data_IF_538640629622
#
_entry.id   IF_538640629622
#
_cell.length_a   1.000
_cell.length_b   1.000
_cell.length_c   1.000
_cell.angle_alpha   90.00
_cell.angle_beta   90.00
_cell.angle_gamma   90.00
#
_symmetry.space_group_name_H-M   'P 1'
#
loop_
_entity.id
_entity.type
_entity.pdbx_description
1 polymer ?
#
# COMPACT_ATOMS: atom_id res chain seq x y z
N UNK A 1 15.93 -3.93 -1.52
CA UNK A 1 16.87 -2.83 -1.57
C UNK A 1 15.86 -2.14 -2.52
N UNK A 2 15.19 -1.13 -2.48
CA UNK A 2 14.97 -0.06 -3.36
C UNK A 2 15.92 0.79 -3.99
N UNK A 3 15.69 1.04 -5.77
CA UNK A 3 16.41 1.79 -6.18
C UNK A 3 17.33 3.04 -5.62
N UNK A 4 18.60 3.02 -5.50
CA UNK A 4 19.08 3.99 -4.56
C UNK A 4 18.83 4.15 -2.90
N UNK A 5 19.00 2.66 -1.93
CA UNK A 5 19.28 2.30 -1.00
C UNK A 5 18.54 3.21 0.16
N UNK A 6 17.56 3.99 -0.40
CA UNK A 6 16.59 5.06 0.47
C UNK A 6 16.35 4.42 1.44
N UNK A 7 16.51 4.39 2.62
CA UNK A 7 15.76 4.01 3.93
C UNK A 7 14.47 5.26 4.13
N UNK A 8 13.34 4.49 4.77
CA UNK A 8 12.15 5.37 5.28
C UNK A 8 11.37 5.50 6.05
N UNK A 9 10.52 5.52 7.06
CA UNK A 9 9.78 5.25 8.52
C UNK A 9 8.71 5.65 7.48
N UNK A 10 7.66 4.23 7.74
CA UNK A 10 6.94 3.98 7.21
C UNK A 10 5.39 4.30 8.26
N UNK A 11 4.59 4.76 9.05
CA UNK A 11 3.46 4.20 9.57
C UNK A 11 2.75 3.35 9.22
N UNK A 12 2.50 2.57 10.22
CA UNK A 12 1.73 0.95 10.14
C UNK A 12 0.24 1.26 11.19
N UNK A 13 -0.75 0.96 10.62
CA UNK A 13 -2.23 1.04 10.99
C UNK A 13 -2.32 0.05 12.47
N UNK A 14 -3.00 0.32 13.13
CA UNK A 14 -2.79 -0.20 14.60
C UNK A 14 -3.48 -1.91 14.55
N UNK A 15 -4.19 -1.86 13.40
CA UNK A 15 -5.43 -2.72 12.81
C UNK A 15 -4.00 -3.89 11.68
N UNK A 16 -2.96 -3.38 11.58
CA UNK A 16 -1.87 -3.87 10.49
C UNK A 16 -1.10 -4.52 11.38
N UNK A 17 -0.13 -3.92 12.72
CA UNK A 17 0.34 -3.86 14.04
C UNK A 17 -0.26 -5.45 14.40
N UNK A 18 -1.47 -5.48 14.66
CA UNK A 18 -2.12 -6.58 15.35
C UNK A 18 -2.03 -7.77 14.57
N UNK A 19 -2.48 -7.77 13.23
CA UNK A 19 -2.09 -9.10 12.12
C UNK A 19 -0.84 -9.22 12.03
N UNK A 20 0.37 -8.40 11.88
CA UNK A 20 1.70 -8.69 11.97
C UNK A 20 1.95 -9.37 13.41
N UNK A 21 1.27 -8.67 14.20
CA UNK A 21 1.62 -9.26 16.11
C UNK A 21 1.46 -11.40 15.69
N UNK A 22 0.51 -11.77 15.25
CA UNK A 22 -0.21 -12.35 15.35
C UNK A 22 0.08 -13.50 14.19
N UNK A 23 0.62 -12.79 12.98
CA UNK A 23 1.86 -13.71 12.57
C UNK A 23 2.73 -13.99 13.07
N UNK A 24 3.74 -12.90 13.53
CA UNK A 24 4.93 -13.10 13.83
C UNK A 24 4.84 -14.09 15.51
N UNK A 25 3.85 -14.30 16.38
CA UNK A 25 3.87 -15.15 17.24
C UNK A 25 3.31 -16.70 17.06
N UNK A 26 2.10 -16.74 15.83
CA UNK A 26 1.75 -17.69 15.93
C UNK A 26 2.04 -18.46 14.56
N UNK A 27 2.37 -18.29 13.56
CA UNK A 27 2.59 -18.69 12.06
C UNK A 27 3.76 -18.52 12.21
N UNK A 28 4.72 -17.69 12.15
CA UNK A 28 6.22 -17.58 11.65
C UNK A 28 7.11 -18.38 12.38
N UNK A 29 7.29 -18.83 13.86
CA UNK A 29 8.05 -19.64 13.93
C UNK A 29 7.55 -20.98 13.51
N UNK A 30 6.72 -21.28 13.21
CA UNK A 30 6.06 -22.79 12.94
C UNK A 30 7.11 -23.14 11.69
N UNK A 31 6.66 -21.95 10.68
CA UNK A 31 7.31 -21.73 9.02
C UNK A 31 8.54 -21.29 9.04
N UNK A 32 9.15 -20.95 10.46
CA UNK A 32 10.74 -21.07 9.98
C UNK A 32 11.36 -22.08 10.57
N UNK A 33 10.93 -23.10 11.25
CA UNK A 33 11.64 -24.28 11.56
C UNK A 33 11.55 -25.50 10.02
N UNK A 34 10.76 -25.25 9.14
CA UNK A 34 11.00 -25.81 7.75
C UNK A 34 12.60 -25.64 7.15
N UNK A 35 12.81 -24.35 7.09
CA UNK A 35 14.01 -23.74 6.46
C UNK A 35 15.01 -22.67 7.59
N UNK A 36 15.28 -23.39 8.87
CA UNK A 36 15.81 -22.11 9.88
C UNK A 36 17.14 -21.38 8.98
N UNK A 37 17.71 -21.79 8.60
CA UNK A 37 19.13 -20.62 7.61
C UNK A 37 18.62 -19.59 6.57
N UNK A 38 17.40 -19.56 5.82
CA UNK A 38 17.06 -19.00 4.76
C UNK A 38 15.54 -18.33 6.17
N UNK A 39 15.30 -18.67 6.49
CA UNK A 39 14.56 -17.61 7.32
C UNK A 39 14.69 -16.94 7.85
N UNK A 40 16.00 -16.60 8.60
CA UNK A 40 16.79 -16.31 10.10
C UNK A 40 16.44 -14.46 9.71
N UNK A 41 16.69 -14.20 8.18
CA UNK A 41 17.04 -12.60 8.09
C UNK A 41 15.60 -11.85 7.41
N UNK A 42 14.82 -12.71 7.07
CA UNK A 42 12.96 -12.51 6.60
C UNK A 42 11.77 -12.90 7.41
N UNK A 43 11.10 -11.66 7.24
CA UNK A 43 10.33 -11.04 7.74
C UNK A 43 9.37 -12.07 7.70
N UNK A 44 8.51 -11.99 6.02
CA UNK A 44 7.74 -12.96 6.06
C UNK A 44 8.22 -13.95 5.18
N UNK A 45 7.38 -15.15 5.47
CA UNK A 45 7.85 -15.98 4.73
C UNK A 45 6.55 -16.89 4.12
N UNK A 46 7.03 -17.79 2.98
CA UNK A 46 6.24 -18.97 2.17
C UNK A 46 5.76 -19.91 3.23
N UNK A 47 4.52 -20.44 2.59
CA UNK A 47 3.99 -21.68 2.97
C UNK A 47 4.94 -23.17 3.55
N UNK A 48 6.30 -22.73 2.32
CA UNK A 48 7.55 -23.96 2.30
C UNK A 48 8.55 -23.20 3.77
N UNK A 49 8.12 -22.14 4.51
CA UNK A 49 8.94 -21.76 5.37
C UNK A 49 10.48 -20.68 4.63
N UNK A 50 10.10 -20.85 3.43
CA UNK A 50 11.20 -19.97 2.50
C UNK A 50 10.85 -18.37 2.22
N UNK A 51 11.76 -17.79 2.59
CA UNK A 51 11.41 -15.73 2.10
C UNK A 51 10.45 -15.72 1.08
N UNK A 52 9.49 -15.38 1.18
CA UNK A 52 8.53 -14.54 0.47
C UNK A 52 8.88 -13.54 -0.58
N UNK A 53 8.65 -13.88 -1.90
CA UNK A 53 8.95 -13.22 -3.03
C UNK A 53 8.19 -12.86 -3.48
N UNK A 54 8.45 -11.77 -4.56
CA UNK A 54 7.34 -10.83 -5.33
C UNK A 54 6.70 -11.39 -5.99
N UNK A 55 7.14 -12.78 -6.97
CA UNK A 55 6.04 -13.59 -7.83
C UNK A 55 5.11 -13.97 -6.46
N UNK A 56 5.78 -14.86 -5.39
CA UNK A 56 5.01 -15.66 -4.25
C UNK A 56 3.62 -14.48 -3.84
N UNK A 57 3.77 -13.04 -3.63
CA UNK A 57 2.93 -11.94 -3.29
C UNK A 57 2.26 -12.05 -4.58
N UNK A 58 2.27 -11.51 -5.67
CA UNK A 58 1.69 -11.74 -6.68
C UNK A 58 0.57 -12.48 -7.07
N UNK A 59 1.14 -14.07 -6.71
CA UNK A 59 0.11 -14.98 -6.84
C UNK A 59 -0.34 -15.19 -5.75
N UNK A 60 -0.31 -14.50 -4.17
CA UNK A 60 -1.12 -14.77 -2.91
C UNK A 60 -2.43 -13.75 -3.64
N UNK A 61 -1.92 -12.53 -4.15
CA UNK A 61 -3.08 -11.58 -4.26
C UNK A 61 -4.41 -12.46 -5.47
N UNK A 62 -3.83 -12.68 -6.95
CA UNK A 62 -4.36 -13.51 -7.78
C UNK A 62 -5.01 -14.66 -7.63
N UNK A 63 -4.70 -15.21 -6.42
CA UNK A 63 -5.54 -16.38 -5.46
C UNK A 63 -6.61 -15.89 -4.72
N UNK A 64 -6.91 -14.81 -4.12
CA UNK A 64 -7.41 -13.70 -3.12
C UNK A 64 -8.66 -12.99 -4.31
N UNK A 65 -8.15 -12.52 -5.65
CA UNK A 65 -9.10 -12.42 -6.60
C UNK A 65 -10.25 -13.52 -6.78
N UNK A 66 -9.03 -14.67 -7.16
CA UNK A 66 -9.76 -15.57 -7.81
C UNK A 66 -11.29 -16.23 -6.73
N UNK A 67 -11.00 -15.92 -4.97
CA UNK A 67 -11.51 -16.24 -4.06
C UNK A 67 -12.76 -15.44 -4.18
N UNK A 68 -12.62 -14.03 -4.93
CA UNK A 68 -13.46 -13.08 -4.75
C UNK A 68 -14.36 -13.11 -5.95
N UNK A 69 -15.76 -12.84 -6.01
CA UNK A 69 -16.75 -13.00 -6.96
C UNK A 69 -16.41 -11.57 -7.85
N UNK A 70 -15.17 -11.18 -7.74
CA UNK A 70 -15.08 -9.61 -8.25
C UNK A 70 -13.75 -9.70 -8.96
N UNK A 71 -13.49 -9.30 -10.39
CA UNK A 71 -12.17 -8.97 -10.89
C UNK A 71 -11.41 -7.43 -10.94
N UNK A 72 -10.80 -7.33 -10.27
CA UNK A 72 -10.38 -6.25 -9.23
C UNK A 72 -8.48 -6.22 -10.13
N UNK A 73 -7.98 -6.98 -10.96
CA UNK A 73 -6.65 -7.17 -11.20
C UNK A 73 -5.67 -6.84 -10.20
N UNK A 74 -6.06 -7.56 -9.13
CA UNK A 74 -4.91 -7.37 -8.18
C UNK A 74 -3.61 -7.46 -7.65
N UNK A 75 -2.87 -6.70 -7.98
CA UNK A 75 -1.34 -6.72 -7.67
C UNK A 75 -0.88 -5.62 -6.87
N UNK A 76 0.74 -6.10 -6.35
CA UNK A 76 1.01 -4.80 -5.30
C UNK A 76 1.18 -2.98 -6.17
N UNK A 77 0.88 -3.14 -7.56
CA UNK A 77 0.77 -1.73 -7.61
C UNK A 77 -0.34 -1.01 -7.65
N UNK A 78 -1.39 -1.81 -7.93
CA UNK A 78 -2.44 -1.67 -8.09
C UNK A 78 -3.25 -1.07 -6.25
N UNK A 79 -2.42 -2.54 -5.31
CA UNK A 79 -2.86 -1.97 -3.96
C UNK A 79 -2.04 -0.46 -3.49
N UNK A 80 -1.36 -0.04 -3.93
CA UNK A 80 -0.08 0.67 -3.85
C UNK A 80 -0.86 2.50 -4.41
N UNK A 81 -1.52 1.75 -5.71
CA UNK A 81 -2.29 2.97 -6.14
C UNK A 81 -3.50 3.58 -5.34
N UNK A 82 -4.45 2.20 -4.84
CA UNK A 82 -5.11 2.46 -4.15
C UNK A 82 -5.07 2.78 -2.79
N UNK A 83 -4.12 2.72 -2.11
CA UNK A 83 -3.65 3.08 -1.01
C UNK A 83 -2.76 4.98 -1.00
N UNK A 84 -2.14 5.34 -2.42
CA UNK A 84 -2.01 6.80 -2.33
C UNK A 84 -3.46 7.36 -2.55
N UNK A 85 -4.24 7.04 -3.49
CA UNK A 85 -5.85 7.49 -3.75
C UNK A 85 -6.24 7.51 -2.75
N UNK A 86 -6.43 6.59 -1.78
CA UNK A 86 -7.46 6.99 -0.55
C UNK A 86 -6.89 7.92 0.83
N UNK A 87 -5.61 7.86 0.49
CA UNK A 87 -4.91 8.93 1.62
C UNK A 87 -5.17 10.23 1.04
N UNK A 88 -4.89 10.57 -0.28
CA UNK A 88 -5.67 12.03 -1.42
C UNK A 88 -6.77 12.37 -0.72
N UNK A 89 -7.97 11.35 -1.72
CA UNK A 89 -9.34 11.52 -0.99
C UNK A 89 -9.62 12.00 0.53
N UNK A 90 -8.65 11.75 1.31
CA UNK A 90 -8.98 11.90 2.72
C UNK A 90 -7.91 13.26 3.24
N UNK A 91 -7.54 13.91 2.41
CA UNK A 91 -6.88 15.32 2.65
C UNK A 91 -5.25 15.46 2.91
N UNK A 92 -4.80 14.16 2.54
CA UNK A 92 -3.16 13.59 2.98
C UNK A 92 -2.51 14.84 1.56
N UNK A 93 -1.64 16.02 1.82
CA UNK A 93 -1.25 16.64 0.89
C UNK A 93 -0.19 15.56 0.06
N UNK A 94 0.49 15.73 -0.98
CA UNK A 94 1.17 15.12 -2.28
C UNK A 94 2.39 14.94 -1.67
N UNK A 95 2.64 15.57 -0.96
CA UNK A 95 4.49 15.87 -0.75
C UNK A 95 4.66 14.70 0.60
N UNK A 96 3.53 14.49 1.60
CA UNK A 96 3.18 13.48 2.75
C UNK A 96 3.11 12.33 1.58
N UNK A 97 2.19 11.84 0.82
CA UNK A 97 1.77 10.60 0.53
C UNK A 97 3.12 10.49 -0.96
N UNK A 98 4.22 11.13 -1.25
CA UNK A 98 5.54 10.97 -1.66
C UNK A 98 6.35 10.28 -0.76
N UNK A 99 6.74 11.12 -0.10
CA UNK A 99 7.40 10.68 1.28
C UNK A 99 7.07 9.05 2.00
N UNK A 100 6.01 8.71 2.08
CA UNK A 100 5.62 7.44 2.57
C UNK A 100 5.42 6.29 1.45
N UNK A 101 5.78 6.31 0.24
CA UNK A 101 5.30 5.64 -1.13
C UNK A 101 6.38 6.18 -1.47
N UNK A 102 7.96 6.39 -1.33
CA UNK A 102 8.95 6.35 -1.72
C UNK A 102 9.49 6.30 -3.03
N UNK A 103 9.02 7.09 -3.98
CA UNK A 103 9.51 6.78 -5.72
C UNK A 103 10.34 8.04 -5.68
N UNK A 104 11.58 7.42 -6.04
CA UNK A 104 12.68 8.46 -6.82
C UNK A 104 11.79 9.04 -8.36
N UNK A 105 10.77 8.35 -8.95
CA UNK A 105 10.67 8.74 -10.32
C UNK A 105 8.88 8.55 -10.23
N UNK A 106 8.60 9.90 -10.95
CA UNK A 106 7.72 11.13 -10.57
C UNK A 106 6.35 10.30 -11.96
N UNK A 107 6.75 8.89 -12.69
CA UNK A 107 5.63 8.27 -13.36
C UNK A 107 4.07 8.55 -13.25
N UNK A 108 4.13 8.85 -12.30
CA UNK A 108 2.77 8.25 -11.21
C UNK A 108 2.11 9.96 -10.89
N UNK A 109 2.43 11.33 -10.95
CA UNK A 109 2.22 12.63 -10.81
C UNK A 109 0.81 12.82 -11.27
N UNK A 110 0.67 12.38 -12.48
CA UNK A 110 -0.38 13.21 -13.48
C UNK A 110 -1.69 12.29 -12.91
N UNK A 111 -1.89 10.92 -12.15
CA UNK A 111 -2.74 10.58 -11.77
C UNK A 111 -3.13 11.39 -10.57
N UNK A 112 -2.56 11.39 -9.85
CA UNK A 112 -2.38 12.41 -8.47
C UNK A 112 -3.04 13.93 -8.57
N UNK A 113 -2.78 14.31 -9.95
CA UNK A 113 -3.03 15.69 -10.17
C UNK A 113 -4.10 15.91 -10.09
N UNK A 114 -4.65 14.87 -10.86
CA UNK A 114 -6.52 14.87 -11.56
C UNK A 114 -7.74 14.72 -10.23
N UNK A 115 -6.64 13.94 -9.28
CA UNK A 115 -7.57 13.42 -8.46
C UNK A 115 -7.10 14.82 -7.27
N UNK A 116 -6.08 15.33 -7.08
CA UNK A 116 -6.47 16.67 -6.24
C UNK A 116 -7.24 17.90 -6.96
N UNK A 117 -7.27 18.11 -7.97
CA UNK A 117 -8.12 18.91 -8.36
C UNK A 117 -9.33 18.78 -8.49
N UNK A 118 -9.83 17.63 -8.73
CA UNK A 118 -11.09 17.04 -8.02
C UNK A 118 -11.68 17.14 -6.62
N UNK A 119 -10.49 16.83 -5.93
CA UNK A 119 -10.43 17.23 -4.40
C UNK A 119 -10.66 18.69 -3.87
N UNK A 120 -9.57 19.60 -4.43
CA UNK A 120 -9.68 20.84 -4.73
C UNK A 120 -10.97 21.87 -5.05
N UNK A 121 -11.10 21.23 -6.58
CA UNK A 121 -12.65 21.76 -6.52
C UNK A 121 -13.91 21.41 -5.70
N UNK A 122 -13.50 20.51 -5.14
CA UNK A 122 -14.62 19.86 -4.27
C UNK A 122 -14.33 21.11 -2.90
N UNK A 123 -13.71 21.03 -1.81
CA UNK A 123 -13.24 21.76 -1.22
C UNK A 123 -13.41 23.36 -1.14
N UNK A 124 -12.98 24.15 -2.21
CA UNK A 124 -13.20 25.37 -2.75
C UNK A 124 -14.62 25.24 -2.85
N UNK A 125 -15.38 24.48 -3.76
CA UNK A 125 -17.05 24.40 -3.68
C UNK A 125 -17.73 24.65 -2.19
N UNK A 126 -16.94 23.95 -1.60
CA UNK A 126 -17.65 23.87 0.30
C UNK A 126 -17.29 25.18 0.75
N UNK A 127 -16.26 25.71 0.31
CA UNK A 127 -15.39 26.55 1.08
C UNK A 127 -15.98 27.91 1.31
N UNK A 128 -15.84 28.02 0.12
CA UNK A 128 -16.01 29.36 -0.87
C UNK A 128 -17.30 29.90 -0.72
N UNK A 129 -17.73 31.21 -0.20
CA UNK A 129 -18.97 31.98 0.59
C UNK A 129 -19.96 32.41 -0.88
N UNK A 130 -18.93 32.12 -2.13
CA UNK A 130 -19.13 32.97 -3.55
C UNK A 130 -19.39 31.74 -4.12
N UNK A 131 -19.08 30.59 -4.39
CA UNK A 131 -19.32 29.39 -4.94
C UNK A 131 -20.90 28.85 -5.11
N UNK A 132 -21.64 28.91 -3.91
CA UNK A 132 -22.86 28.13 -4.09
C UNK A 132 -23.76 29.53 -4.91
N UNK A 133 -23.45 30.26 -5.70
CA UNK A 133 -24.49 31.33 -6.54
C UNK A 133 -25.25 31.06 -7.47
N UNK A 134 -26.04 30.53 -7.85
CA UNK A 134 -26.92 30.26 -8.94
C UNK A 134 -27.25 31.62 -9.43
N UNK A 135 -26.95 31.50 -11.02
CA UNK A 135 -27.68 32.38 -11.85
C UNK A 135 -28.49 32.69 -11.15
#
# INVERSE_FOLDING_TARGET
>A
FGKGQKERLVPISESAIGIINRYLQELRPKLSQLHPLDSKSFVFLSHLGMPLTSRGIQYILHSIEKKTSIYLDLHPHKLRHSFATHLLENGADLRTIQELLGHASINTTQIYTHVTTESMAKTYMAAHPRAKRKK
#
